data_IF_211924005442
#
_entry.id   IF_211924005442
#
_cell.length_a   1.000
_cell.length_b   1.000
_cell.length_c   1.000
_cell.angle_alpha   90.00
_cell.angle_beta   90.00
_cell.angle_gamma   90.00
#
_symmetry.space_group_name_H-M   'P 1'
#
loop_
_entity.id
_entity.type
_entity.pdbx_description
1 polymer ?
#
# COMPACT_ATOMS: atom_id res chain seq x y z
N UNK A 1 -0.26 -14.97 -19.27
CA UNK A 1 0.32 -13.23 -19.15
C UNK A 1 0.48 -12.56 -17.70
N UNK A 2 1.39 -12.49 -17.18
CA UNK A 2 1.63 -11.97 -15.70
C UNK A 2 0.47 -10.94 -15.41
N UNK A 3 -0.16 -10.43 -14.04
CA UNK A 3 -0.51 -9.55 -13.98
C UNK A 3 0.07 -8.22 -13.86
N UNK A 4 0.01 -7.30 -14.22
CA UNK A 4 0.67 -6.15 -14.56
C UNK A 4 0.73 -5.59 -12.82
N UNK A 5 2.45 -5.65 -12.44
CA UNK A 5 2.94 -5.30 -11.35
C UNK A 5 3.60 -4.23 -11.13
N UNK A 6 3.34 -2.68 -10.41
CA UNK A 6 4.14 -1.69 -10.68
C UNK A 6 4.64 -1.16 -8.85
N UNK A 7 5.65 -0.22 -8.96
CA UNK A 7 6.31 -0.51 -7.47
C UNK A 7 6.92 0.81 -8.15
N UNK A 8 6.06 2.36 -6.92
CA UNK A 8 6.48 3.52 -6.55
C UNK A 8 8.03 2.97 -5.98
N UNK A 9 8.96 4.12 -6.76
CA UNK A 9 10.25 4.27 -6.03
C UNK A 9 10.72 5.63 -5.39
N UNK A 10 10.58 5.27 -3.96
CA UNK A 10 10.79 6.92 -3.08
C UNK A 10 12.09 6.69 -2.35
N UNK A 11 12.92 8.15 -2.11
CA UNK A 11 13.93 7.75 -1.17
C UNK A 11 13.19 8.36 0.25
N UNK A 12 14.43 7.95 0.95
CA UNK A 12 14.05 8.25 2.70
C UNK A 12 13.35 9.29 2.80
N UNK A 13 12.55 9.95 3.43
CA UNK A 13 11.36 11.54 3.71
C UNK A 13 10.93 11.95 2.41
N UNK A 14 10.60 10.93 1.83
CA UNK A 14 9.53 11.67 0.45
C UNK A 14 8.24 11.18 1.53
N UNK A 15 6.78 11.74 1.44
CA UNK A 15 5.90 11.46 2.07
C UNK A 15 4.77 10.51 0.87
N UNK A 16 5.56 9.30 1.07
CA UNK A 16 4.75 8.50 0.02
C UNK A 16 3.21 8.12 0.47
N UNK A 17 2.94 8.17 1.73
CA UNK A 17 1.23 7.68 2.42
C UNK A 17 0.42 9.13 1.91
N UNK A 18 0.61 10.04 1.79
CA UNK A 18 0.23 11.00 1.37
C UNK A 18 -0.28 11.02 -0.52
N UNK A 19 1.25 10.77 -1.05
CA UNK A 19 1.20 10.65 -2.22
C UNK A 19 0.14 8.82 -2.80
N UNK A 20 0.02 8.00 -2.35
CA UNK A 20 -0.70 7.24 -2.01
C UNK A 20 -1.94 7.32 -2.13
N UNK A 21 -2.41 7.70 -0.87
CA UNK A 21 -3.92 8.83 -0.21
C UNK A 21 -4.52 9.20 -1.69
N UNK A 22 -3.69 10.30 -2.54
CA UNK A 22 -4.10 11.03 -3.47
C UNK A 22 -4.43 10.20 -4.64
N UNK A 23 -3.34 9.92 -5.10
CA UNK A 23 -3.69 8.28 -6.59
C UNK A 23 -4.86 7.22 -6.06
N UNK A 24 -5.05 6.98 -4.66
CA UNK A 24 -6.56 6.36 -4.72
C UNK A 24 -7.39 7.27 -4.78
N UNK A 25 -7.47 8.22 -4.38
CA UNK A 25 -8.64 9.66 -4.48
C UNK A 25 -8.81 9.51 -6.03
N UNK A 26 -8.06 9.69 -7.00
CA UNK A 26 -7.78 10.21 -8.26
C UNK A 26 -8.55 8.77 -9.04
N UNK A 27 -8.18 7.91 -8.68
CA UNK A 27 -8.90 6.97 -9.26
C UNK A 27 -9.95 6.20 -8.57
N UNK A 28 -10.53 6.36 -7.69
CA UNK A 28 -11.88 6.47 -7.17
C UNK A 28 -12.55 7.11 -7.67
N UNK A 29 -12.60 8.55 -8.44
CA UNK A 29 -12.76 9.61 -8.98
C UNK A 29 -13.45 9.21 -10.36
N UNK A 30 -12.57 8.37 -10.91
CA UNK A 30 -12.46 7.93 -12.26
C UNK A 30 -13.20 6.34 -12.07
N UNK A 31 -14.15 6.18 -11.10
CA UNK A 31 -14.91 5.12 -10.65
C UNK A 31 -14.10 3.63 -11.08
N UNK A 32 -12.70 3.76 -11.01
CA UNK A 32 -12.06 2.57 -10.65
C UNK A 32 -12.30 1.54 -9.41
N UNK A 33 -12.81 0.43 -9.02
CA UNK A 33 -13.02 -0.34 -7.98
C UNK A 33 -11.47 -0.51 -7.45
N UNK A 34 -11.25 0.32 -6.30
CA UNK A 34 -9.86 -0.28 -5.59
C UNK A 34 -10.09 -1.40 -4.85
N UNK A 35 -9.31 -2.28 -4.45
CA UNK A 35 -8.73 -3.34 -3.32
C UNK A 35 -7.64 -2.90 -2.56
N UNK A 36 -7.18 -3.44 -1.99
CA UNK A 36 -6.44 -2.91 -0.70
C UNK A 36 -6.37 -1.67 0.20
N UNK A 37 -5.44 -1.64 0.59
CA UNK A 37 -4.82 -0.16 1.49
C UNK A 37 -4.17 0.96 1.62
N UNK A 38 -4.40 2.24 1.94
CA UNK A 38 -3.17 3.07 1.82
C UNK A 38 -3.55 3.30 3.54
N UNK A 39 -2.09 4.17 3.71
CA UNK A 39 -2.15 4.62 5.06
C UNK A 39 -2.50 6.11 5.24
N UNK A 40 -2.79 6.45 6.24
CA UNK A 40 -2.83 7.74 6.70
C UNK A 40 -2.72 7.89 7.86
N UNK A 41 -1.31 9.19 8.00
CA UNK A 41 -0.77 9.72 9.05
C UNK A 41 -1.32 10.89 9.69
N UNK A 42 -2.39 10.46 10.67
CA UNK A 42 -3.52 11.55 11.09
C UNK A 42 -2.30 12.21 12.53
N UNK A 43 -2.15 12.92 12.78
CA UNK A 43 -1.60 14.17 14.02
C UNK A 43 0.36 15.02 13.72
N UNK A 44 -0.20 15.60 14.65
CA UNK A 44 1.02 16.86 14.61
C UNK A 44 2.03 15.84 16.04
N UNK A 45 2.96 15.48 15.30
CA UNK A 45 4.21 15.05 16.30
C UNK A 45 4.47 15.92 17.11
N UNK A 46 4.05 16.87 17.50
CA UNK A 46 4.27 17.43 18.80
C UNK A 46 3.49 16.95 20.12
N UNK A 47 2.63 16.25 20.00
CA UNK A 47 2.40 15.73 21.66
C UNK A 47 2.92 13.68 21.66
N UNK A 48 4.15 13.55 20.46
CA UNK A 48 5.14 12.22 20.95
C UNK A 48 4.77 11.20 19.50
N UNK A 49 3.46 10.95 18.86
CA UNK A 49 3.05 9.85 18.32
C UNK A 49 2.14 10.14 17.40
N UNK A 50 2.84 9.90 15.92
CA UNK A 50 1.79 10.51 14.86
C UNK A 50 0.80 9.16 14.58
N UNK A 51 -0.66 9.50 14.83
CA UNK A 51 -1.45 8.19 14.84
C UNK A 51 -1.84 8.00 13.21
N UNK A 52 -1.47 6.47 13.16
CA UNK A 52 -1.20 5.77 11.79
C UNK A 52 -2.32 4.90 11.56
N UNK A 53 -3.01 5.14 10.60
CA UNK A 53 -4.46 3.72 10.26
C UNK A 53 -4.14 3.64 8.82
N UNK A 54 -4.76 2.70 8.49
CA UNK A 54 -5.09 2.04 7.37
C UNK A 54 -6.30 2.06 6.38
N UNK A 55 -6.17 2.90 5.62
CA UNK A 55 -7.96 2.73 4.85
C UNK A 55 -8.17 1.23 4.46
N UNK A 56 -8.93 0.75 4.12
CA UNK A 56 -9.37 -0.14 3.32
C UNK A 56 -10.27 0.56 2.07
N UNK A 57 -9.80 0.94 0.61
CA UNK A 57 -9.78 1.39 -0.40
C UNK A 57 -11.36 0.96 -0.70
N UNK A 58 -12.08 -0.22 -0.57
CA UNK A 58 -13.03 -0.91 -0.57
C UNK A 58 -14.31 -0.67 -0.39
N UNK A 59 -14.03 0.35 0.96
CA UNK A 59 -15.40 0.24 2.26
C UNK A 59 -14.79 1.83 2.79
N UNK A 60 -13.74 2.62 2.89
CA UNK A 60 -13.32 3.20 3.63
C UNK A 60 -13.18 3.36 4.59
N UNK A 61 -13.39 2.12 5.12
CA UNK A 61 -12.85 1.56 6.98
C UNK A 61 -11.61 1.88 7.09
N UNK A 62 -11.24 2.48 8.44
CA UNK A 62 -9.78 2.85 8.64
C UNK A 62 -9.62 1.66 9.73
N UNK A 63 -8.39 1.59 9.75
CA UNK A 63 -7.54 0.61 10.80
C UNK A 63 -6.71 1.32 11.66
N UNK A 64 -6.68 1.72 12.75
CA UNK A 64 -5.66 2.11 13.58
C UNK A 64 -4.11 0.98 13.76
N UNK A 65 -3.28 1.28 13.17
CA UNK A 65 -1.75 0.64 13.58
C UNK A 65 -0.82 0.79 13.94
N UNK A 66 -1.27 1.71 14.84
CA UNK A 66 -0.45 2.23 16.00
C UNK A 66 -1.09 2.78 17.13
N UNK A 67 -0.24 2.09 18.39
CA UNK A 67 -0.82 2.48 20.20
C UNK A 67 0.18 3.37 20.56
N UNK A 68 -0.41 4.12 21.37
CA UNK A 68 -0.18 5.35 22.18
C UNK A 68 -0.06 4.62 23.75
N UNK A 69 1.61 4.71 23.56
CA UNK A 69 1.80 3.96 25.14
C UNK A 69 1.85 4.90 25.94
N UNK A 70 1.65 6.21 26.20
CA UNK A 70 1.12 7.47 26.89
C UNK A 70 2.69 7.60 27.26
N UNK A 71 2.84 8.89 27.97
CA UNK A 71 3.61 9.91 27.94
C UNK A 71 4.65 9.48 28.64
N UNK A 72 5.79 9.12 28.35
CA UNK A 72 6.95 8.26 29.15
C UNK A 72 7.46 7.48 28.08
N UNK A 73 7.06 6.47 26.87
CA UNK A 73 7.36 6.03 26.05
C UNK A 73 7.95 6.90 25.05
N UNK A 74 9.52 6.04 24.38
CA UNK A 74 10.01 6.64 23.43
C UNK A 74 9.48 6.14 22.58
N UNK A 75 8.31 5.87 22.05
CA UNK A 75 7.69 5.84 20.22
C UNK A 75 6.38 4.81 20.45
N UNK A 76 5.87 5.31 18.96
CA UNK A 76 4.58 4.08 18.92
C UNK A 76 5.17 2.88 18.51
N UNK A 77 4.60 1.93 18.85
CA UNK A 77 4.38 0.91 18.84
C UNK A 77 3.44 0.52 17.61
N UNK A 78 3.72 -0.65 16.71
CA UNK A 78 2.80 -0.72 15.57
C UNK A 78 1.66 -1.69 16.22
N UNK A 79 0.25 -1.78 16.09
CA UNK A 79 -0.84 -2.90 16.57
C UNK A 79 -0.87 -3.89 15.30
N UNK A 80 -0.18 -5.03 16.00
CA UNK A 80 -0.73 -6.38 15.25
C UNK A 80 -1.88 -6.62 15.08
N UNK A 81 -2.91 -5.96 15.51
CA UNK A 81 -4.47 -6.22 15.16
C UNK A 81 -4.82 -5.70 14.28
N UNK A 82 -4.54 -4.17 14.06
CA UNK A 82 -4.70 -2.96 13.45
C UNK A 82 -3.95 -3.87 11.81
N UNK A 83 -3.12 -3.74 11.90
CA UNK A 83 -2.31 -4.69 10.93
C UNK A 83 -3.32 -5.93 10.17
N UNK A 84 -3.34 -6.95 11.11
CA UNK A 84 -3.90 -8.53 10.55
C UNK A 84 -5.05 -7.86 10.07
N UNK A 85 -6.34 -6.93 10.99
CA UNK A 85 -7.69 -6.32 10.21
C UNK A 85 -7.54 -5.77 8.72
N UNK A 86 -6.59 -5.27 8.65
CA UNK A 86 -5.85 -4.35 7.02
C UNK A 86 -5.89 -6.15 5.93
N UNK A 87 -4.87 -6.75 6.55
CA UNK A 87 -4.91 -7.73 5.83
C UNK A 87 -5.45 -8.58 5.22
N UNK A 88 -6.28 -8.93 6.40
CA UNK A 88 -8.06 -9.69 5.78
C UNK A 88 -8.82 -8.87 5.15
N UNK A 89 -9.17 -7.26 5.42
CA UNK A 89 -9.73 -6.67 4.11
C UNK A 89 -9.18 -6.68 2.78
N UNK A 90 -7.78 -6.62 2.60
CA UNK A 90 -7.19 -6.89 1.17
C UNK A 90 -7.54 -8.16 0.99
N UNK A 91 -7.11 -9.39 1.71
CA UNK A 91 -7.33 -10.87 1.36
C UNK A 91 -9.27 -10.78 0.68
N UNK A 92 -9.89 -10.09 1.62
CA UNK A 92 -11.63 -10.18 1.36
C UNK A 92 -11.83 -9.19 -0.40
N UNK A 93 -10.97 -8.27 -0.33
CA UNK A 93 -10.93 -7.45 -1.70
C UNK A 93 -10.89 -8.04 -2.78
N UNK A 94 -9.33 -9.25 -2.70
CA UNK A 94 -8.99 -10.30 -4.05
C UNK A 94 -10.26 -11.04 -4.41
N UNK A 95 -11.51 -11.25 -3.39
CA UNK A 95 -12.25 -12.13 -3.96
C UNK A 95 -13.32 -11.55 -4.44
N UNK A 96 -13.36 -10.14 -4.43
CA UNK A 96 -14.45 -9.23 -5.35
C UNK A 96 -14.36 -8.78 -6.28
N UNK A 97 -15.06 -7.74 -6.80
CA UNK A 97 -14.91 -7.24 -7.87
C UNK A 97 -14.01 -6.05 -7.93
N UNK A 98 -12.66 -6.16 -8.42
CA UNK A 98 -11.57 -5.07 -8.27
C UNK A 98 -11.22 -5.30 -9.31
N UNK A 99 -11.07 -4.06 -9.83
CA UNK A 99 -10.08 -3.51 -10.92
C UNK A 99 -8.74 -3.26 -10.62
N UNK A 100 -8.15 -2.80 -9.11
CA UNK A 100 -6.62 -2.81 -9.12
C UNK A 100 -6.28 -2.77 -7.63
N UNK A 101 -5.29 -3.00 -7.36
CA UNK A 101 -5.19 -3.83 -5.99
C UNK A 101 -4.06 -2.61 -5.60
N UNK A 102 -4.19 -1.79 -4.48
CA UNK A 102 -3.22 -0.90 -4.10
C UNK A 102 -2.77 -1.31 -2.30
N UNK A 103 -1.22 -1.72 -2.29
CA UNK A 103 -0.63 -2.02 -1.13
C UNK A 103 0.54 -1.19 -1.00
N UNK A 104 -0.18 -0.06 0.63
CA UNK A 104 0.32 1.06 0.69
C UNK A 104 2.14 0.97 0.44
N UNK A 105 3.06 0.20 0.76
CA UNK A 105 4.03 0.26 0.59
C UNK A 105 4.65 -1.16 0.98
N UNK A 106 5.95 -1.62 0.24
CA UNK A 106 6.83 -2.61 1.20
C UNK A 106 7.79 -2.66 1.83
N UNK A 107 7.86 -2.31 3.14
CA UNK A 107 8.83 -1.90 4.06
C UNK A 107 9.44 -2.89 4.79
N UNK A 108 10.33 -2.62 6.04
CA UNK A 108 11.33 -3.20 6.91
C UNK A 108 10.44 -4.22 7.47
N UNK A 109 9.21 -4.22 7.92
CA UNK A 109 7.99 -5.58 7.65
C UNK A 109 8.04 -6.18 6.79
N UNK A 110 7.86 -6.07 5.70
CA UNK A 110 7.20 -7.02 4.83
C UNK A 110 8.73 -7.56 4.10
N UNK A 111 9.89 -6.96 4.47
CA UNK A 111 11.34 -7.89 4.45
C UNK A 111 11.12 -8.97 5.45
N UNK A 112 11.30 -8.57 6.99
CA UNK A 112 11.11 -9.56 7.94
C UNK A 112 9.84 -10.82 7.80
N UNK A 113 8.76 -10.62 6.80
CA UNK A 113 7.94 -11.95 6.43
C UNK A 113 6.63 -11.17 7.12
N UNK A 114 6.83 -10.34 7.53
CA UNK A 114 5.26 -9.83 8.40
C UNK A 114 4.80 -8.60 7.27
N UNK A 115 3.92 -7.78 8.27
CA UNK A 115 3.01 -6.81 7.82
C UNK A 115 2.13 -7.29 6.58
N UNK A 116 2.34 -6.59 5.35
CA UNK A 116 1.15 -6.81 3.96
C UNK A 116 1.66 -7.78 3.13
N UNK A 117 2.90 -8.50 3.60
CA UNK A 117 3.77 -9.37 2.32
C UNK A 117 2.79 -10.29 2.09
N UNK A 118 1.86 -10.91 2.46
CA UNK A 118 1.60 -12.08 2.44
C UNK A 118 -0.12 -11.51 1.35
N UNK A 119 -0.42 -10.31 1.50
CA UNK A 119 -1.58 -9.98 0.22
C UNK A 119 -0.62 -9.63 -0.56
N UNK A 120 0.49 -8.84 -0.82
CA UNK A 120 1.28 -8.73 -1.93
C UNK A 120 1.57 -10.11 -2.59
N UNK A 121 1.71 -10.70 -2.02
CA UNK A 121 1.52 -12.18 -3.09
C UNK A 121 0.71 -12.71 -3.30
N UNK A 122 -0.39 -12.78 -2.44
CA UNK A 122 -1.91 -13.01 -2.96
C UNK A 122 -2.26 -12.56 -4.63
N UNK A 123 -2.19 -10.83 -4.11
CA UNK A 123 -2.56 -9.97 -5.30
C UNK A 123 -1.93 -10.51 -6.22
N UNK A 124 -0.38 -10.78 -6.46
CA UNK A 124 -0.15 -11.46 -7.83
C UNK A 124 -0.71 -12.55 -8.06
N UNK A 125 -0.65 -13.97 -7.03
CA UNK A 125 -1.01 -14.82 -7.30
C UNK A 125 -2.74 -14.62 -7.88
N UNK A 126 -3.42 -13.91 -7.86
CA UNK A 126 -5.21 -13.52 -7.91
C UNK A 126 -5.04 -13.26 -9.62
N UNK A 127 -3.84 -12.51 -9.92
CA UNK A 127 -3.62 -12.04 -11.48
C UNK A 127 -4.21 -10.65 -11.42
N UNK A 128 -4.26 -10.05 -10.38
CA UNK A 128 -4.96 -8.39 -10.36
C UNK A 128 -4.26 -7.50 -10.33
N UNK A 129 -4.11 -6.36 -11.32
CA UNK A 129 -3.13 -5.39 -11.28
C UNK A 129 -2.69 -5.10 -9.69
N UNK A 130 -1.27 -4.66 -9.61
CA UNK A 130 -1.09 -4.47 -8.11
C UNK A 130 -0.09 -2.98 -8.34
N UNK A 131 -0.53 -2.48 -7.31
CA UNK A 131 0.47 -1.07 -6.96
C UNK A 131 0.73 -1.39 -5.31
N UNK A 132 2.22 -1.03 -4.98
CA UNK A 132 2.79 -1.18 -4.35
C UNK A 132 3.74 0.35 -4.23
N UNK A 133 4.27 0.63 -3.17
CA UNK A 133 5.86 1.75 -3.33
C UNK A 133 6.73 0.84 -2.33
N UNK A 134 7.84 0.90 -2.92
CA UNK A 134 9.03 0.67 -2.51
C UNK A 134 9.59 1.61 -2.26
N UNK A 135 10.64 1.53 -1.02
CA UNK A 135 12.10 2.93 -0.63
C UNK A 135 13.38 2.27 -1.37
N UNK A 136 13.89 3.06 -1.94
CA UNK A 136 15.23 2.75 -2.59
C UNK A 136 16.25 2.15 -2.25
N UNK A 137 16.28 2.40 -1.00
CA UNK A 137 17.44 1.04 -0.02
C UNK A 137 16.51 -0.31 -0.08
N UNK A 138 15.44 -0.45 -0.30
CA UNK A 138 14.95 -2.02 -0.05
C UNK A 138 14.57 -2.29 -1.28
N UNK A 139 15.02 -1.59 -2.70
CA UNK A 139 14.91 -2.60 -3.77
C UNK A 139 15.90 -3.85 -3.91
N UNK A 140 16.86 -4.26 -3.24
CA UNK A 140 17.54 -5.52 -3.22
C UNK A 140 16.11 -6.62 -2.85
N UNK A 141 15.96 -6.01 -1.94
CA UNK A 141 15.16 -7.28 -0.84
C UNK A 141 13.21 -7.26 -1.64
N UNK A 142 12.78 -6.30 -1.89
CA UNK A 142 12.02 -5.91 -3.36
C UNK A 142 12.11 -6.94 -4.56
N UNK A 143 13.49 -6.60 -5.21
CA UNK A 143 13.67 -7.85 -6.50
C UNK A 143 13.51 -9.27 -5.91
N UNK A 144 14.34 -9.78 -5.07
CA UNK A 144 14.43 -10.52 -3.85
C UNK A 144 12.92 -11.36 -3.83
N UNK A 145 12.13 -10.90 -3.48
CA UNK A 145 10.47 -10.88 -3.50
C UNK A 145 9.82 -11.35 -4.28
N UNK A 146 9.79 -10.03 -5.60
CA UNK A 146 8.51 -10.12 -6.39
C UNK A 146 9.32 -10.52 -8.19
N UNK A 147 10.72 -10.66 -7.53
CA UNK A 147 11.24 -10.76 -8.84
C UNK A 147 11.53 -9.64 -10.14
N UNK A 148 11.63 -9.84 -11.15
CA UNK A 148 12.03 -8.81 -12.05
C UNK A 148 10.89 -8.47 -12.95
N UNK A 149 10.15 -9.48 -12.86
CA UNK A 149 8.57 -8.86 -13.49
C UNK A 149 7.69 -7.59 -12.91
N UNK A 150 8.22 -6.47 -12.96
CA UNK A 150 7.58 -5.61 -11.83
C UNK A 150 7.98 -4.21 -13.46
N UNK A 151 7.41 -2.89 -13.06
CA UNK A 151 6.95 -1.78 -13.61
C UNK A 151 7.88 -0.48 -12.29
N UNK A 152 8.68 -0.36 -12.56
CA UNK A 152 8.79 1.09 -12.07
C UNK A 152 8.37 2.51 -11.84
N UNK A 153 7.93 2.98 -11.20
CA UNK A 153 7.17 4.13 -11.02
C UNK A 153 7.86 5.68 -10.53
N UNK A 154 7.72 6.69 -10.96
CA UNK A 154 8.00 7.43 -10.67
C UNK A 154 7.41 8.27 -9.51
N UNK A 155 7.94 8.79 -8.22
CA UNK A 155 6.82 9.16 -6.83
C UNK A 155 6.14 10.15 -7.42
N UNK A 156 5.43 10.39 -8.37
CA UNK A 156 4.39 11.53 -9.42
C UNK A 156 3.04 11.34 -9.20
N UNK A 157 2.26 11.83 -8.57
CA UNK A 157 0.84 10.67 -8.88
C UNK A 157 0.38 11.04 -10.41
N UNK A 158 0.68 11.77 -11.24
CA UNK A 158 0.24 11.65 -12.92
C UNK A 158 0.90 10.58 -13.20
N UNK A 159 2.01 10.19 -13.30
CA UNK A 159 2.63 8.90 -14.05
C UNK A 159 2.18 8.04 -13.55
N UNK A 160 2.04 7.81 -11.86
CA UNK A 160 0.85 6.83 -11.49
C UNK A 160 -0.28 6.37 -11.97
N UNK A 161 -1.22 7.39 -11.91
CA UNK A 161 -2.55 7.65 -12.17
C UNK A 161 -2.42 6.90 -14.03
N UNK A 162 -1.80 7.35 -14.54
CA UNK A 162 -1.28 7.38 -16.23
C UNK A 162 -1.23 5.52 -15.71
N UNK A 163 0.24 4.71 -15.38
CA UNK A 163 -0.50 3.77 -15.32
C UNK A 163 -1.66 2.83 -15.17
N UNK A 164 -1.73 3.02 -13.97
CA UNK A 164 -3.08 2.23 -13.64
C UNK A 164 -4.14 3.09 -14.40
N UNK A 165 -4.46 3.41 -15.05
CA UNK A 165 -5.50 4.01 -16.14
C UNK A 165 -4.93 3.00 -17.68
N UNK A 166 -3.66 3.30 -17.63
CA UNK A 166 -2.93 2.05 -18.71
C UNK A 166 -3.18 0.69 -19.01
N UNK A 167 -2.75 0.09 -17.58
CA UNK A 167 -3.18 -1.16 -17.66
C UNK A 167 -4.89 -1.55 -17.55
N UNK A 168 -5.82 -0.63 -16.72
CA UNK A 168 -7.32 -1.20 -17.00
C UNK A 168 -8.10 -0.81 -18.39
N UNK A 169 -7.19 -0.43 -19.08
CA UNK A 169 -7.77 -0.35 -20.81
C UNK A 169 -7.18 -1.62 -21.46
N UNK A 170 -6.42 -2.07 -20.32
CA UNK A 170 -5.88 -3.30 -21.45
C UNK A 170 -6.83 -4.36 -21.52
N UNK A 171 -7.48 -4.98 -22.41
CA UNK A 171 -8.47 -6.42 -22.19
C UNK A 171 -7.86 -7.43 -21.52
N UNK A 172 -8.38 -8.23 -20.52
CA UNK A 172 -7.38 -9.66 -19.63
C UNK A 172 -7.85 -10.89 -20.94
#
# INVERSE_FOLDING_TARGET
MTAPLAAIVYSTGFPIDELMAEVADTLKREAVRLGGVVQHNDGDCASGCASMSLEDLASGQLFPISEDRGAGSAGCRLDAAGLAAAGAAVSGALSGPVDLVIVNKFGKQEVLGQGLRAEIAAGVVAGLPLLTAVRDDMLAAWSEFAGEDWQRLPPESAAVTDWAMAVLRQPA
#
